data_IF_277345810698
#
_entry.id   IF_277345810698
#
_cell.length_a   1.000
_cell.length_b   1.000
_cell.length_c   1.000
_cell.angle_alpha   90.00
_cell.angle_beta   90.00
_cell.angle_gamma   90.00
#
_symmetry.space_group_name_H-M   'P 1'
#
loop_
_entity.id
_entity.type
_entity.pdbx_description
1 polymer ?
#
# COMPACT_ATOMS: atom_id res chain seq x y z
N UNK A 1 31.09 4.68 9.56
CA UNK A 1 30.51 4.85 8.63
C UNK A 1 28.89 4.65 9.30
N UNK A 2 28.75 4.98 10.05
CA UNK A 2 27.14 5.56 10.63
C UNK A 2 26.22 5.94 9.39
N UNK A 3 25.00 4.83 8.34
CA UNK A 3 24.24 6.06 8.12
C UNK A 3 23.06 6.68 8.92
N UNK A 4 22.77 8.27 8.75
CA UNK A 4 22.38 9.15 9.07
C UNK A 4 21.02 8.60 9.61
N UNK A 5 20.38 7.82 10.65
CA UNK A 5 19.11 7.50 10.47
C UNK A 5 18.03 8.79 10.64
N UNK A 6 18.24 9.34 10.62
CA UNK A 6 17.50 11.18 10.44
C UNK A 6 17.32 10.83 8.95
N UNK A 7 17.95 10.58 7.94
CA UNK A 7 17.58 10.35 6.58
C UNK A 7 16.69 9.32 6.24
N UNK A 8 16.33 8.31 7.24
CA UNK A 8 16.04 7.33 6.77
C UNK A 8 14.17 7.14 7.19
N UNK A 9 14.16 8.05 8.19
CA UNK A 9 13.30 8.39 9.20
C UNK A 9 12.04 9.74 8.42
N UNK A 10 13.06 10.96 7.56
CA UNK A 10 11.81 11.37 6.75
C UNK A 10 11.14 10.99 5.54
N UNK A 11 11.98 9.83 5.14
CA UNK A 11 10.65 8.93 3.81
C UNK A 11 9.86 8.33 4.87
N UNK A 12 9.81 7.98 5.96
CA UNK A 12 8.63 7.45 6.84
C UNK A 12 7.41 8.17 6.80
N UNK A 13 7.07 9.60 6.69
CA UNK A 13 6.27 11.00 6.65
C UNK A 13 6.06 11.48 5.39
N UNK A 14 6.72 10.64 4.13
CA UNK A 14 6.08 11.47 2.82
C UNK A 14 4.55 11.54 3.11
N UNK A 15 4.47 13.26 2.72
CA UNK A 15 2.93 13.36 2.28
C UNK A 15 2.08 12.53 1.68
N UNK A 16 0.93 12.35 2.01
CA UNK A 16 0.07 11.80 0.75
C UNK A 16 0.33 12.58 -1.27
N UNK A 17 0.72 11.58 -1.42
CA UNK A 17 0.91 12.02 -2.93
C UNK A 17 -0.12 12.63 -3.68
N UNK A 18 -0.86 13.67 -4.15
CA UNK A 18 -2.13 13.94 -4.58
C UNK A 18 -2.54 13.05 -5.68
N UNK A 19 -1.23 12.60 -6.22
CA UNK A 19 -1.58 11.90 -7.36
C UNK A 19 -0.44 10.85 -7.46
N UNK A 20 -0.67 10.06 -7.51
CA UNK A 20 0.60 8.76 -7.99
C UNK A 20 0.27 7.55 -8.38
N UNK A 21 1.24 7.15 -9.08
CA UNK A 21 0.97 5.69 -10.16
C UNK A 21 2.11 4.61 -9.81
N UNK A 22 1.41 3.82 -9.62
CA UNK A 22 2.49 2.51 -9.55
C UNK A 22 3.53 2.33 -8.14
N UNK A 23 2.62 3.05 -7.04
CA UNK A 23 3.25 3.36 -5.79
C UNK A 23 3.69 1.60 -5.31
N UNK A 24 4.89 0.63 -5.22
CA UNK A 24 4.89 0.11 -4.14
C UNK A 24 4.29 -0.43 -2.81
N UNK A 25 3.96 -1.71 -2.89
CA UNK A 25 3.42 -1.51 -1.75
C UNK A 25 3.20 -3.39 -1.53
N UNK A 26 2.80 -3.86 -0.42
CA UNK A 26 1.89 -5.25 0.41
C UNK A 26 1.02 -5.15 0.75
N UNK A 27 0.55 -6.36 0.51
CA UNK A 27 -0.96 -7.02 0.74
C UNK A 27 -1.00 -7.33 2.09
N UNK A 28 -1.56 -6.90 3.32
CA UNK A 28 -1.26 -7.44 4.48
C UNK A 28 -2.58 -8.21 5.13
N UNK A 29 -3.85 -8.60 4.04
CA UNK A 29 -4.67 -9.20 4.73
C UNK A 29 -4.35 -10.94 4.55
N UNK A 30 -3.71 -11.68 4.57
CA UNK A 30 -3.18 -12.99 4.95
C UNK A 30 -1.42 -12.88 4.78
N UNK A 31 -1.27 -14.12 5.24
CA UNK A 31 0.52 -14.00 5.55
C UNK A 31 1.29 -14.45 4.10
N UNK A 32 0.59 -14.70 2.97
CA UNK A 32 1.09 -14.74 1.53
C UNK A 32 2.08 -13.35 1.65
N UNK A 33 1.49 -12.22 2.00
CA UNK A 33 1.97 -10.74 1.43
C UNK A 33 2.52 -10.60 0.35
N UNK A 34 1.61 -10.66 -0.82
CA UNK A 34 1.78 -10.50 -2.52
C UNK A 34 2.22 -8.96 -2.37
N UNK A 35 3.63 -9.08 -3.50
CA UNK A 35 3.34 -7.58 -3.84
C UNK A 35 2.40 -6.65 -4.86
N UNK A 36 2.30 -5.30 -4.44
CA UNK A 36 0.86 -4.80 -4.93
C UNK A 36 1.73 -3.48 -5.97
N UNK A 37 1.00 -2.76 -6.81
CA UNK A 37 1.18 -1.41 -6.83
C UNK A 37 -0.17 -1.12 -6.80
N UNK A 38 0.02 -0.15 -6.60
CA UNK A 38 -1.45 1.35 -6.31
C UNK A 38 -1.05 2.79 -6.74
N UNK A 39 -2.41 2.87 -7.45
CA UNK A 39 -2.76 4.52 -8.04
C UNK A 39 -3.45 5.02 -6.61
N UNK A 40 -2.80 6.08 -6.47
CA UNK A 40 -3.62 6.77 -5.70
C UNK A 40 -4.07 8.10 -5.85
N UNK A 41 -5.40 8.93 -5.95
CA UNK A 41 -6.01 10.15 -5.59
C UNK A 41 -6.20 10.90 -5.39
N UNK A 42 -5.88 11.66 -4.50
CA UNK A 42 -6.31 12.20 -3.18
C UNK A 42 -5.42 11.47 -2.10
N UNK A 43 -6.83 10.83 -1.19
CA UNK A 43 -6.44 9.56 -0.09
C UNK A 43 -6.93 8.85 -0.65
N UNK A 44 -7.42 8.58 -1.74
CA UNK A 44 -7.47 7.06 -1.97
C UNK A 44 -7.48 6.49 -2.96
N UNK A 45 -7.27 4.88 -2.69
CA UNK A 45 -6.55 4.07 -3.68
C UNK A 45 -7.76 4.02 -5.17
N UNK A 46 -7.40 3.99 -5.95
CA UNK A 46 -8.37 4.47 -7.22
C UNK A 46 -8.10 2.76 -7.82
N UNK A 47 -6.92 2.02 -7.79
CA UNK A 47 -5.85 0.57 -8.59
C UNK A 47 -5.11 0.24 -8.05
N UNK A 48 -5.78 -1.06 -7.97
CA UNK A 48 -4.81 -1.94 -7.55
C UNK A 48 -4.00 -3.12 -8.44
N UNK A 49 -2.76 -3.42 -8.69
CA UNK A 49 -2.65 -4.45 -9.31
C UNK A 49 -1.34 -5.25 -8.44
N UNK A 50 -1.29 -6.48 -9.18
CA UNK A 50 -0.17 -7.41 -8.57
C UNK A 50 1.04 -6.38 -9.52
N UNK A 51 2.13 -6.93 -8.10
CA UNK A 51 3.78 -6.47 -8.62
C UNK A 51 4.67 -7.69 -9.48
N UNK A 52 4.84 -7.98 -10.60
CA UNK A 52 5.66 -8.53 -11.52
C UNK A 52 6.93 -8.43 -11.46
N UNK A 53 7.62 -7.26 -10.22
CA UNK A 53 8.66 -7.45 -9.80
C UNK A 53 9.26 -8.42 -8.72
N UNK A 54 7.93 -8.73 -8.06
CA UNK A 54 7.95 -9.11 -6.85
C UNK A 54 8.52 -10.78 -6.83
N UNK A 55 9.63 -10.90 -6.00
CA UNK A 55 10.45 -12.03 -6.08
C UNK A 55 9.29 -13.19 -5.84
N UNK A 56 8.27 -13.22 -4.88
CA UNK A 56 7.80 -13.95 -4.17
C UNK A 56 6.19 -14.69 -5.35
N UNK A 57 5.39 -13.36 -5.27
CA UNK A 57 4.00 -13.18 -6.24
C UNK A 57 4.16 -12.83 -7.24
N UNK A 58 5.23 -12.97 -8.24
CA UNK A 58 5.74 -12.52 -9.56
C UNK A 58 4.05 -12.05 -10.53
N UNK A 59 3.17 -11.14 -9.88
CA UNK A 59 2.13 -10.18 -10.05
C UNK A 59 0.99 -11.22 -10.18
N UNK A 60 0.82 -12.21 -9.36
CA UNK A 60 -0.36 -12.64 -8.72
C UNK A 60 -0.84 -12.10 -7.81
N UNK A 61 -2.25 -11.41 -7.96
CA UNK A 61 -3.21 -11.30 -6.62
C UNK A 61 -4.49 -11.57 -6.78
N UNK A 62 -4.89 -12.26 -5.61
CA UNK A 62 -6.14 -12.47 -5.58
C UNK A 62 -7.25 -11.60 -4.98
N UNK A 63 -8.77 -11.96 -5.10
CA UNK A 63 -9.69 -10.82 -5.25
C UNK A 63 -9.94 -10.66 -3.79
N UNK A 64 -9.17 -10.98 -2.47
CA UNK A 64 -9.00 -10.01 -1.40
C UNK A 64 -8.02 -8.86 -1.22
N UNK A 65 -6.89 -9.19 -2.27
CA UNK A 65 -6.01 -7.97 -2.42
C UNK A 65 -6.36 -6.56 -3.70
N UNK A 66 -7.91 -7.31 -4.75
CA UNK A 66 -8.20 -6.78 -4.72
C UNK A 66 -9.87 -5.55 -4.30
N UNK A 67 -9.58 -6.03 -2.99
CA UNK A 67 -11.00 -5.26 -2.10
C UNK A 67 -10.03 -4.36 -1.25
N UNK A 68 -9.11 -4.42 -1.34
CA UNK A 68 -8.38 -3.42 -0.40
C UNK A 68 -9.04 -1.58 0.19
N UNK A 69 -9.42 -1.50 -1.68
CA UNK A 69 -9.75 -0.27 -1.64
C UNK A 69 -11.22 -0.27 -0.50
N UNK A 70 -11.45 -0.94 -0.70
CA UNK A 70 -13.35 -1.06 -0.16
C UNK A 70 -12.93 -1.41 1.62
N UNK A 71 -11.88 -1.31 2.11
CA UNK A 71 -11.93 -2.49 3.40
C UNK A 71 -11.44 -0.65 4.21
N UNK A 72 -10.48 -0.14 3.19
CA UNK A 72 -9.73 1.17 4.06
C UNK A 72 -11.04 2.71 4.00
N UNK A 73 -11.83 2.27 2.91
CA UNK A 73 -12.55 3.31 2.31
C UNK A 73 -13.90 3.06 3.08
N UNK A 74 -14.28 2.15 3.95
CA UNK A 74 -15.40 1.20 4.77
C UNK A 74 -16.23 2.29 5.69
N UNK A 75 -17.60 2.41 5.38
CA UNK A 75 -18.23 3.41 6.22
C UNK A 75 -18.23 3.22 8.02
N UNK A 76 -17.82 1.79 8.16
CA UNK A 76 -17.88 1.56 9.22
C UNK A 76 -16.32 1.46 10.08
N UNK A 77 -15.46 2.25 9.62
CA UNK A 77 -14.23 1.71 9.81
C UNK A 77 -13.90 2.83 11.06
N UNK A 78 -13.50 1.86 11.96
CA UNK A 78 -12.96 3.00 13.12
C UNK A 78 -12.19 3.85 13.13
N UNK A 79 -12.74 5.03 13.75
CA UNK A 79 -11.93 6.34 13.13
C UNK A 79 -11.51 7.17 14.49
N UNK A 80 -11.53 6.47 15.91
CA UNK A 80 -10.87 7.15 17.34
C UNK A 80 -11.05 5.50 17.70
N UNK A 81 -10.13 5.22 18.84
CA UNK A 81 -10.17 4.53 20.04
C UNK A 81 -11.73 4.66 20.65
N UNK A 82 -12.04 3.55 20.92
CA UNK A 82 -13.60 2.78 22.20
C UNK A 82 -12.87 3.39 23.41
#
# INVERSE_FOLDING_TARGET
MTADLSSLIADLRTPPVPEAKGLPTVCVLCSANCGLQVDVEGDRIVKVRGDEANVYSHGYMCNKAASIPKYVDHDQRATRPL
#
